data_IF_416844502605
#
_entry.id   IF_416844502605
#
_cell.length_a   1.000
_cell.length_b   1.000
_cell.length_c   1.000
_cell.angle_alpha   90.00
_cell.angle_beta   90.00
_cell.angle_gamma   90.00
#
_symmetry.space_group_name_H-M   'P 1'
#
loop_
_entity.id
_entity.type
_entity.pdbx_description
1 polymer ?
#
# COMPACT_ATOMS: atom_id res chain seq x y z
N UNK A 1 -23.06 26.06 -19.86
CA UNK A 1 -22.81 25.65 -18.48
C UNK A 1 -23.31 24.11 -17.95
N UNK A 2 -23.33 23.21 -18.60
CA UNK A 2 -24.23 21.91 -18.26
C UNK A 2 -23.36 20.45 -18.33
N UNK A 3 -22.05 21.11 -18.79
CA UNK A 3 -20.81 19.55 -18.65
C UNK A 3 -20.23 19.85 -17.48
N UNK A 4 -20.25 20.60 -16.40
CA UNK A 4 -19.39 19.67 -15.28
C UNK A 4 -20.18 18.91 -14.14
N UNK A 5 -21.61 18.97 -14.93
CA UNK A 5 -22.40 18.17 -13.62
C UNK A 5 -22.65 16.39 -13.54
N UNK A 6 -22.16 15.89 -14.84
CA UNK A 6 -22.18 14.71 -15.06
C UNK A 6 -20.99 13.31 -14.80
N UNK A 7 -19.85 14.81 -14.80
CA UNK A 7 -18.77 13.92 -14.32
C UNK A 7 -18.63 14.12 -12.92
N UNK A 8 -19.19 14.51 -11.89
CA UNK A 8 -19.40 14.58 -10.71
C UNK A 8 -19.60 13.60 -10.51
N UNK A 9 -20.97 13.18 -10.76
CA UNK A 9 -21.71 12.19 -10.54
C UNK A 9 -20.92 10.86 -10.84
N UNK A 10 -21.00 10.42 -11.76
CA UNK A 10 -19.77 9.15 -12.53
C UNK A 10 -18.73 9.41 -11.44
N UNK A 11 -18.32 10.34 -11.24
CA UNK A 11 -16.61 9.98 -9.70
C UNK A 11 -17.24 9.44 -8.97
N UNK A 12 -18.48 10.26 -8.12
CA UNK A 12 -19.02 9.63 -6.84
C UNK A 12 -19.57 8.35 -6.96
N UNK A 13 -20.21 7.76 -7.75
CA UNK A 13 -20.41 6.22 -8.12
C UNK A 13 -19.46 5.49 -8.11
N UNK A 14 -18.13 5.54 -8.82
CA UNK A 14 -17.10 4.91 -8.58
C UNK A 14 -16.42 5.27 -6.99
N UNK A 15 -16.40 6.24 -6.53
CA UNK A 15 -15.53 6.16 -5.44
C UNK A 15 -16.38 5.30 -4.14
N UNK A 16 -17.85 4.67 -4.60
CA UNK A 16 -18.05 3.79 -3.42
C UNK A 16 -17.84 2.37 -3.74
N UNK A 17 -16.74 2.06 -4.61
CA UNK A 17 -16.03 1.23 -4.47
C UNK A 17 -14.60 1.08 -3.82
N UNK A 18 -14.71 2.29 -3.29
CA UNK A 18 -13.25 2.56 -2.21
C UNK A 18 -13.54 3.05 -1.29
N UNK A 19 -14.50 2.29 -0.22
CA UNK A 19 -14.84 3.42 1.43
C UNK A 19 -13.61 3.17 1.95
N UNK A 20 -13.17 4.07 3.19
CA UNK A 20 -12.29 4.34 3.72
C UNK A 20 -12.46 3.04 4.69
N UNK A 21 -10.48 2.70 4.24
CA UNK A 21 -10.28 1.74 5.12
C UNK A 21 -10.86 0.32 4.33
N UNK A 22 -11.72 0.18 3.48
CA UNK A 22 -11.91 -1.14 2.58
C UNK A 22 -10.68 -1.54 2.46
N UNK A 23 -10.46 -2.78 2.28
CA UNK A 23 -9.48 -3.76 1.26
C UNK A 23 -10.30 -4.23 -0.19
N UNK A 24 -9.50 -4.01 -0.84
CA UNK A 24 -9.84 -4.04 -2.42
C UNK A 24 -8.97 -4.93 -3.35
N UNK A 25 -8.88 -5.73 -4.52
CA UNK A 25 -8.17 -5.98 -5.39
C UNK A 25 -8.46 -5.05 -6.72
N UNK A 26 -7.41 -4.81 -7.59
CA UNK A 26 -7.99 -4.13 -8.76
C UNK A 26 -7.71 -5.57 -9.84
N UNK A 27 -8.39 -5.83 -10.58
CA UNK A 27 -8.57 -6.97 -11.63
C UNK A 27 -8.62 -6.46 -12.80
N UNK A 28 -7.32 -6.47 -13.52
CA UNK A 28 -7.89 -6.01 -15.27
C UNK A 28 -8.71 -6.81 -16.01
N UNK A 29 -9.48 -6.04 -16.64
CA UNK A 29 -10.52 -6.04 -17.60
C UNK A 29 -10.27 -7.04 -18.65
N UNK A 30 -9.16 -6.86 -19.26
CA UNK A 30 -8.68 -7.33 -20.72
C UNK A 30 -7.71 -8.71 -20.16
N UNK A 31 -6.80 -8.88 -19.53
CA UNK A 31 -6.07 -9.44 -19.03
C UNK A 31 -6.06 -10.53 -17.83
N UNK A 32 -7.39 -10.10 -17.03
CA UNK A 32 -8.17 -10.69 -15.82
C UNK A 32 -6.73 -11.01 -14.65
N UNK A 33 -5.80 -10.51 -14.97
CA UNK A 33 -4.36 -10.17 -13.87
C UNK A 33 -4.97 -9.18 -13.03
N UNK A 34 -4.44 -9.41 -11.71
CA UNK A 34 -4.09 -8.29 -10.68
C UNK A 34 -3.30 -7.17 -10.29
N UNK A 35 -3.47 -5.88 -9.88
CA UNK A 35 -2.56 -5.45 -9.89
C UNK A 35 -1.69 -5.99 -8.65
N UNK A 36 -0.51 -5.98 -8.71
CA UNK A 36 0.26 -6.76 -7.67
C UNK A 36 1.67 -5.71 -7.56
N UNK A 37 1.87 -5.74 -5.70
CA UNK A 37 3.04 -5.20 -5.53
C UNK A 37 4.38 -5.96 -5.21
N UNK A 38 5.87 -5.82 -6.19
CA UNK A 38 6.80 -6.31 -6.41
C UNK A 38 7.38 -6.87 -5.10
N UNK A 39 8.08 -8.01 -5.17
CA UNK A 39 8.72 -8.60 -4.21
C UNK A 39 9.80 -7.60 -3.86
N UNK A 40 10.44 -6.53 -4.49
CA UNK A 40 11.10 -5.41 -4.04
C UNK A 40 10.75 -4.56 -3.28
N UNK A 41 9.48 -3.97 -2.95
CA UNK A 41 8.66 -3.39 -2.36
C UNK A 41 8.43 -2.04 -3.15
N UNK A 42 9.23 -1.73 -4.24
CA UNK A 42 8.89 -0.47 -5.22
C UNK A 42 8.51 -0.74 -6.25
N UNK A 43 8.16 -1.46 -6.97
CA UNK A 43 7.48 -2.14 -8.66
C UNK A 43 6.06 -2.43 -8.23
N UNK A 44 5.72 -2.12 -9.31
CA UNK A 44 3.89 -2.72 -9.51
C UNK A 44 3.87 -3.17 -10.79
N UNK A 45 3.53 -4.59 -10.71
CA UNK A 45 3.38 -5.01 -12.07
C UNK A 45 1.80 -5.91 -12.18
N UNK A 46 1.63 -6.50 -13.30
CA UNK A 46 0.20 -7.70 -13.24
C UNK A 46 0.88 -8.82 -12.71
N UNK A 47 0.04 -9.37 -12.02
CA UNK A 47 0.25 -11.07 -11.75
C UNK A 47 -1.12 -11.53 -11.58
N UNK A 48 -1.30 -12.73 -12.08
CA UNK A 48 -2.60 -13.79 -11.44
C UNK A 48 -2.78 -14.24 -10.39
N UNK A 49 -1.65 -14.16 -9.78
CA UNK A 49 -1.45 -14.62 -7.93
C UNK A 49 -2.75 -13.76 -7.55
N UNK A 50 -4.13 -14.18 -7.25
CA UNK A 50 -5.38 -13.72 -6.97
C UNK A 50 -5.19 -13.26 -5.30
N UNK A 51 -4.67 -14.74 -4.46
CA UNK A 51 -4.74 -14.80 -2.94
C UNK A 51 -3.43 -14.20 -2.31
N UNK A 52 -2.59 -13.73 -2.96
CA UNK A 52 -1.76 -12.69 -2.47
C UNK A 52 -2.09 -11.28 -1.52
N UNK A 53 -1.22 -11.48 -0.53
CA UNK A 53 -1.13 -9.89 0.31
C UNK A 53 -0.84 -8.99 -0.61
N UNK A 54 0.29 -9.50 -1.46
CA UNK A 54 0.54 -8.15 -2.55
C UNK A 54 -0.28 -7.39 -3.81
N UNK A 55 -1.29 -8.34 -3.89
CA UNK A 55 -2.77 -8.15 -4.60
C UNK A 55 -3.60 -7.57 -4.00
N UNK A 56 -3.23 -6.93 -2.71
CA UNK A 56 -4.29 -6.18 -1.67
C UNK A 56 -3.85 -4.98 -1.41
N UNK A 57 -5.23 -4.02 -1.92
CA UNK A 57 -4.67 -2.55 -1.53
C UNK A 57 -6.00 -2.48 -0.54
N UNK A 58 -5.66 -1.14 0.59
CA UNK A 58 -6.57 -1.00 1.33
C UNK A 58 -6.69 0.99 0.55
N UNK A 59 -8.02 0.86 0.64
CA UNK A 59 -8.84 2.54 0.35
C UNK A 59 -8.15 3.14 1.65
N UNK A 60 -7.60 4.48 0.90
CA UNK A 60 -7.33 5.46 2.09
C UNK A 60 -8.43 6.90 1.74
N UNK A 61 -9.04 7.30 1.83
CA UNK A 61 -9.96 8.62 1.22
C UNK A 61 -9.11 9.60 1.86
N UNK A 62 -9.18 10.63 0.94
CA UNK A 62 -8.76 12.00 1.30
C UNK A 62 -9.23 13.20 0.79
N UNK A 63 -9.69 14.22 1.34
CA UNK A 63 -10.12 15.24 0.57
C UNK A 63 -9.19 16.53 0.60
N UNK A 64 -9.14 17.10 -0.77
CA UNK A 64 -7.78 18.33 -0.69
C UNK A 64 -8.80 19.05 -2.08
N UNK A 65 -9.05 20.45 -1.77
CA UNK A 65 -9.28 21.38 -1.94
C UNK A 65 -10.85 21.23 -2.81
N UNK A 66 -11.51 20.69 -1.87
CA UNK A 66 -13.18 20.33 -1.59
C UNK A 66 -12.97 19.41 -2.71
N UNK A 67 -12.18 18.14 -3.54
CA UNK A 67 -12.52 17.00 -4.49
C UNK A 67 -12.28 15.98 -3.70
N UNK A 68 -12.41 14.87 -3.21
CA UNK A 68 -12.69 13.76 -2.64
C UNK A 68 -11.30 12.76 -3.51
N UNK A 69 -9.97 12.37 -3.09
CA UNK A 69 -9.69 11.62 -3.76
C UNK A 69 -9.35 10.00 -3.01
N UNK A 70 -8.70 9.05 -3.71
CA UNK A 70 -8.24 7.77 -2.84
C UNK A 70 -6.95 7.40 -3.09
N UNK A 71 -6.14 7.00 -1.51
CA UNK A 71 -5.26 6.48 -2.06
C UNK A 71 -5.52 5.08 -2.32
N UNK A 72 -4.20 4.28 -2.69
CA UNK A 72 -4.19 3.05 -2.16
C UNK A 72 -2.69 2.53 -1.74
N UNK A 73 -3.10 1.72 -1.06
CA UNK A 73 -2.13 1.15 0.20
C UNK A 73 -2.01 0.13 0.28
N UNK A 74 -1.06 -0.45 -0.32
CA UNK A 74 -0.50 -2.13 -0.26
C UNK A 74 -0.52 -2.44 1.10
N UNK A 75 -1.04 -3.38 1.10
CA UNK A 75 -1.25 -4.48 2.69
C UNK A 75 -0.28 -5.16 2.45
N UNK A 76 1.13 -5.58 0.99
CA UNK A 76 2.41 -5.91 1.59
C UNK A 76 3.29 -5.18 2.24
N UNK A 77 3.35 -4.05 1.78
CA UNK A 77 4.44 -3.13 2.32
C UNK A 77 4.07 -1.87 2.99
N UNK A 78 2.58 -1.17 3.08
CA UNK A 78 2.33 -0.36 3.69
C UNK A 78 2.39 0.87 2.60
N UNK A 79 3.28 0.66 1.51
CA UNK A 79 3.45 1.99 0.58
C UNK A 79 2.47 1.92 -0.50
N UNK A 80 2.50 3.44 -0.77
CA UNK A 80 0.76 4.12 -1.81
C UNK A 80 1.46 3.76 -3.23
N UNK A 81 0.05 3.49 -3.95
CA UNK A 81 0.46 3.40 -5.16
C UNK A 81 0.90 4.63 -5.68
N UNK A 82 1.55 4.71 -6.49
CA UNK A 82 1.77 6.49 -7.14
C UNK A 82 2.20 6.02 -8.65
N UNK A 83 1.95 7.13 -9.56
CA UNK A 83 2.19 7.31 -10.71
C UNK A 83 3.69 8.04 -11.11
N UNK A 84 4.93 7.34 -11.42
CA UNK A 84 6.22 7.97 -11.49
C UNK A 84 6.49 8.34 -12.50
N UNK A 85 7.19 9.14 -13.29
CA UNK A 85 7.97 9.70 -14.69
C UNK A 85 9.34 10.34 -13.96
N UNK A 86 10.10 9.40 -14.34
CA UNK A 86 11.63 9.59 -14.53
C UNK A 86 12.23 10.72 -14.88
N UNK A 87 12.48 11.21 -14.34
CA UNK A 87 13.22 12.93 -15.37
C UNK A 87 13.68 12.23 -16.87
N UNK A 88 12.98 13.10 -17.63
CA UNK A 88 13.33 13.04 -19.35
C UNK A 88 14.54 13.36 -19.22
N UNK A 89 15.99 12.55 -20.23
CA UNK A 89 17.22 12.94 -20.72
C UNK A 89 16.21 14.23 -21.70
N UNK A 90 17.44 15.40 -21.36
CA UNK A 90 17.67 16.14 -22.10
C UNK A 90 17.31 16.19 -23.60
N UNK A 91 16.60 16.56 -24.40
CA UNK A 91 16.18 16.50 -25.68
C UNK A 91 15.09 15.50 -26.35
N UNK A 92 14.93 14.59 -25.29
CA UNK A 92 13.59 13.17 -25.14
C UNK A 92 12.19 13.90 -24.93
N UNK A 93 11.67 13.39 -25.60
CA UNK A 93 9.25 13.44 -25.11
C UNK A 93 9.40 13.25 -23.80
N UNK A 94 8.06 13.37 -23.22
CA UNK A 94 7.83 12.93 -21.60
C UNK A 94 8.06 11.44 -21.89
N UNK A 95 9.05 11.43 -20.97
CA UNK A 95 9.13 9.55 -19.66
C UNK A 95 7.92 8.60 -20.41
N UNK A 96 7.58 7.64 -20.25
CA UNK A 96 6.85 6.83 -19.78
C UNK A 96 6.17 6.89 -17.97
N UNK A 97 5.37 7.17 -18.01
CA UNK A 97 4.64 7.15 -16.18
C UNK A 97 4.71 5.29 -15.82
N UNK A 98 5.52 4.87 -14.85
CA UNK A 98 5.12 3.50 -14.43
C UNK A 98 4.50 3.79 -13.04
N UNK A 99 3.48 2.73 -12.86
CA UNK A 99 3.07 2.18 -11.42
C UNK A 99 4.25 1.57 -10.73
N UNK A 100 4.16 2.91 -8.95
CA UNK A 100 5.47 2.70 -8.19
C UNK A 100 4.59 2.40 -6.85
N UNK A 101 5.42 1.74 -5.67
CA UNK A 101 4.99 2.56 -4.79
C UNK A 101 6.09 3.42 -4.26
N UNK A 102 5.04 4.51 -3.60
CA UNK A 102 5.70 5.31 -2.99
C UNK A 102 5.59 5.71 -1.26
N UNK A 103 6.35 6.26 -0.51
CA UNK A 103 6.13 6.75 0.73
C UNK A 103 5.11 7.76 0.98
N UNK A 104 3.76 8.26 1.64
CA UNK A 104 3.14 9.49 1.83
C UNK A 104 3.60 10.12 3.13
N UNK A 105 4.46 11.43 2.57
CA UNK A 105 5.36 12.48 3.46
C UNK A 105 4.40 13.55 3.55
N UNK A 106 3.90 13.90 2.89
CA UNK A 106 3.10 15.22 2.58
C UNK A 106 1.97 15.28 2.16
N UNK A 107 1.27 16.17 2.62
CA UNK A 107 -0.70 16.08 2.35
C UNK A 107 -0.24 16.81 0.78
N UNK A 108 0.64 17.97 0.56
CA UNK A 108 0.91 18.12 -0.98
C UNK A 108 0.88 17.29 -2.11
N UNK A 109 1.74 16.23 -1.70
CA UNK A 109 2.48 14.84 -2.82
C UNK A 109 0.78 14.41 -3.19
N UNK A 110 0.97 14.66 -4.54
CA UNK A 110 0.09 14.62 -5.63
C UNK A 110 0.08 13.28 -6.43
N UNK A 111 1.37 12.42 -6.24
CA UNK A 111 1.50 11.88 -7.12
C UNK A 111 1.08 10.51 -6.40
N UNK A 112 0.46 10.29 -5.71
CA UNK A 112 -0.46 9.12 -4.78
C UNK A 112 -1.91 9.43 -4.59
N UNK A 113 -2.17 10.40 -5.59
CA UNK A 113 -3.67 10.54 -5.53
C UNK A 113 -4.29 10.19 -6.48
N UNK A 114 -5.28 9.56 -6.28
CA UNK A 114 -6.47 8.94 -7.53
C UNK A 114 -7.76 9.46 -7.68
N UNK A 115 -8.34 9.78 -8.82
CA UNK A 115 -9.83 9.90 -8.84
C UNK A 115 -10.27 8.69 -9.50
N UNK A 116 -11.05 8.07 -8.60
CA UNK A 116 -12.06 6.76 -9.35
C UNK A 116 -13.32 7.45 -10.13
N UNK A 117 -13.12 6.93 -11.65
CA UNK A 117 -14.21 7.34 -12.51
C UNK A 117 -15.07 6.46 -13.06
N UNK A 118 -16.24 5.84 -13.08
CA UNK A 118 -16.81 4.43 -13.85
C UNK A 118 -16.67 5.09 -15.40
N UNK A 119 -16.39 4.00 -15.98
CA UNK A 119 -16.33 3.24 -17.25
C UNK A 119 -17.40 3.99 -18.06
N UNK A 120 -17.26 4.51 -19.56
CA UNK A 120 -18.50 5.31 -19.69
C UNK A 120 -19.21 3.77 -21.19
N UNK A 121 -18.32 2.76 -21.19
CA UNK A 121 -19.40 1.46 -21.32
C UNK A 121 -20.42 1.44 -20.82
N UNK A 122 -20.77 1.16 -20.43
CA UNK A 122 -21.80 0.62 -18.70
C UNK A 122 -21.89 0.21 -18.10
N UNK A 123 -20.40 -0.50 -17.78
CA UNK A 123 -19.99 -1.33 -16.91
C UNK A 123 -20.22 -0.98 -15.76
N UNK A 124 -19.52 -2.36 -14.78
CA UNK A 124 -19.39 -1.44 -13.14
C UNK A 124 -17.28 -1.50 -13.18
N UNK A 125 -16.79 -1.28 -14.56
CA UNK A 125 -15.46 -0.93 -14.58
C UNK A 125 -15.48 0.48 -14.38
N UNK A 126 -14.02 0.20 -13.32
CA UNK A 126 -13.28 1.74 -13.00
C UNK A 126 -12.04 1.93 -13.43
N UNK A 127 -12.07 3.26 -13.81
CA UNK A 127 -10.98 4.19 -14.16
C UNK A 127 -9.95 4.68 -12.89
N UNK A 128 -8.20 4.44 -12.56
CA UNK A 128 -7.71 5.35 -11.52
C UNK A 128 -7.22 6.44 -12.36
N UNK A 129 -7.78 7.69 -12.22
CA UNK A 129 -7.48 8.44 -13.09
C UNK A 129 -6.11 9.22 -11.99
N UNK A 130 -5.17 9.88 -12.36
CA UNK A 130 -4.25 10.09 -11.70
C UNK A 130 -4.94 11.39 -11.39
N UNK A 131 -4.34 11.93 -9.96
CA UNK A 131 -5.17 13.56 -9.12
C UNK A 131 -4.74 14.78 -9.97
N UNK A 132 -3.63 15.22 -10.67
CA UNK A 132 -3.16 16.14 -10.89
C UNK A 132 -2.65 16.31 -12.24
N UNK A 133 -3.40 14.85 -12.98
CA UNK A 133 -3.44 14.94 -14.57
C UNK A 133 -4.33 13.86 -15.42
N UNK A 134 -5.58 15.08 -15.80
CA UNK A 134 -6.79 14.65 -16.36
C UNK A 134 -6.63 13.36 -17.60
N UNK A 135 -5.18 13.27 -18.12
CA UNK A 135 -5.18 12.15 -19.05
C UNK A 135 -4.56 11.13 -18.99
N UNK A 136 -3.45 11.19 -17.87
CA UNK A 136 -3.22 9.97 -17.41
C UNK A 136 -3.76 9.10 -15.96
N UNK A 137 -3.93 8.01 -16.89
CA UNK A 137 -4.43 6.53 -15.91
C UNK A 137 -3.49 5.47 -15.68
N UNK A 138 -4.39 4.84 -14.43
CA UNK A 138 -3.44 3.58 -14.19
C UNK A 138 -3.77 2.64 -15.31
N UNK A 139 -2.94 2.27 -16.28
CA UNK A 139 -2.98 1.00 -16.96
C UNK A 139 -1.74 -0.12 -16.50
N UNK A 140 -1.99 -1.50 -17.37
CA UNK A 140 -1.56 -2.66 -17.13
C UNK A 140 -0.13 -2.29 -17.68
N UNK A 141 -0.09 -1.37 -18.67
CA UNK A 141 1.21 -1.57 -19.47
C UNK A 141 1.46 0.00 -19.25
N UNK A 142 2.77 0.06 -19.89
CA UNK A 142 3.08 2.14 -19.94
C UNK A 142 2.85 2.22 -21.34
N UNK A 143 2.51 1.43 -22.69
CA UNK A 143 1.93 1.94 -23.64
C UNK A 143 0.46 1.43 -23.70
N UNK A 144 -0.30 1.88 -22.78
CA UNK A 144 -1.78 1.64 -22.95
C UNK A 144 -2.31 3.01 -23.31
N UNK A 145 -2.24 2.98 -24.55
CA UNK A 145 -3.17 3.48 -25.51
C UNK A 145 -4.43 3.60 -26.03
N UNK A 146 -4.52 1.94 -25.56
CA UNK A 146 -6.17 1.12 -26.04
C UNK A 146 -6.53 1.35 -24.49
N UNK A 147 -7.83 2.55 -24.20
CA UNK A 147 -8.75 2.54 -23.38
C UNK A 147 -9.09 1.44 -22.57
N UNK A 148 -9.08 0.50 -22.59
CA UNK A 148 -9.66 -0.84 -22.24
C UNK A 148 -8.70 -1.70 -21.40
N UNK A 149 -7.59 -1.11 -21.42
CA UNK A 149 -6.25 -1.38 -21.03
C UNK A 149 -6.43 -0.47 -19.34
N UNK A 150 -6.74 0.43 -19.30
CA UNK A 150 -7.08 1.52 -18.02
C UNK A 150 -8.60 0.72 -17.14
N UNK A 151 -8.81 -0.18 -17.85
CA UNK A 151 -10.34 -0.72 -17.23
C UNK A 151 -9.78 -1.59 -15.95
N UNK A 152 -10.05 -1.55 -14.90
CA UNK A 152 -10.43 -2.27 -13.65
C UNK A 152 -11.56 -2.82 -13.12
N UNK A 153 -11.86 -3.91 -12.74
CA UNK A 153 -13.00 -4.68 -11.54
C UNK A 153 -12.43 -4.84 -10.26
N UNK A 154 -13.17 -3.99 -9.73
CA UNK A 154 -13.02 -3.41 -8.10
C UNK A 154 -13.37 -4.60 -7.59
N UNK A 155 -12.79 -5.95 -6.90
CA UNK A 155 -12.88 -7.09 -6.06
C UNK A 155 -13.07 -6.41 -4.57
N UNK A 156 -14.30 -6.33 -3.57
CA UNK A 156 -13.60 -6.34 -2.34
C UNK A 156 -13.32 -7.07 -1.53
N UNK A 157 -12.39 -7.25 -0.97
CA UNK A 157 -11.77 -8.24 0.02
C UNK A 157 -12.66 -8.37 1.61
N UNK A 158 -12.96 -9.18 2.10
CA UNK A 158 -13.99 -8.85 3.24
C UNK A 158 -13.39 -9.16 4.21
N UNK A 159 -13.41 -8.51 5.31
CA UNK A 159 -12.66 -8.58 6.77
C UNK A 159 -12.23 -10.14 7.17
N UNK A 160 -11.39 -10.26 7.68
CA UNK A 160 -11.07 -11.45 8.14
C UNK A 160 -11.46 -11.61 9.85
N UNK A 161 -11.59 -12.50 10.16
CA UNK A 161 -12.11 -12.73 11.79
C UNK A 161 -10.68 -12.84 12.71
N UNK A 162 -9.33 -13.55 11.81
CA UNK A 162 -8.35 -13.99 12.76
C UNK A 162 -7.37 -13.21 11.94
N UNK A 163 -6.36 -12.91 12.36
CA UNK A 163 -5.07 -12.29 11.59
C UNK A 163 -4.47 -13.22 10.80
N UNK A 164 -3.84 -12.98 9.51
CA UNK A 164 -2.82 -13.70 9.38
C UNK A 164 -1.33 -14.74 10.00
N UNK A 165 -1.36 -15.50 9.47
CA UNK A 165 -0.49 -16.32 10.31
C UNK A 165 0.84 -15.89 9.49
N UNK A 166 2.12 -15.56 10.28
CA UNK A 166 3.20 -15.06 10.12
C UNK A 166 3.70 -16.22 8.85
N UNK A 167 4.92 -15.59 8.12
CA UNK A 167 5.54 -16.83 7.37
C UNK A 167 6.99 -17.63 7.77
N UNK A 168 6.53 -18.78 8.13
CA UNK A 168 7.30 -19.28 8.27
C UNK A 168 8.45 -18.85 7.73
N UNK A 169 10.32 -19.40 9.28
CA UNK A 169 10.82 -18.73 8.02
C UNK A 169 12.06 -19.82 7.05
N UNK A 170 12.16 -19.85 5.92
CA UNK A 170 13.03 -20.45 5.25
C UNK A 170 14.24 -20.29 5.56
N UNK A 171 14.31 -21.84 5.67
CA UNK A 171 16.09 -22.02 5.56
C UNK A 171 16.67 -21.41 4.47
N UNK A 172 17.67 -20.41 4.62
CA UNK A 172 19.06 -19.81 3.85
C UNK A 172 19.85 -20.66 3.24
N UNK A 173 19.08 -21.54 2.04
CA UNK A 173 19.81 -22.62 1.01
C UNK A 173 20.83 -21.83 0.34
N UNK A 174 20.91 -20.73 -0.11
CA UNK A 174 21.98 -19.98 -0.48
C UNK A 174 22.01 -18.46 0.14
N UNK A 175 23.35 -17.87 0.60
CA UNK A 175 23.79 -16.38 1.67
C UNK A 175 23.70 -15.46 0.20
N UNK A 176 22.41 -14.79 -0.60
CA UNK A 176 21.90 -13.76 -0.57
C UNK A 176 21.40 -12.91 1.01
N UNK A 177 22.67 -12.64 1.59
CA UNK A 177 22.00 -12.08 2.96
C UNK A 177 22.03 -10.35 2.34
N UNK A 178 20.66 -10.37 2.71
CA UNK A 178 19.89 -8.93 2.12
C UNK A 178 20.44 -8.51 3.75
N UNK A 179 20.92 -7.50 4.27
CA UNK A 179 21.03 -6.79 5.38
C UNK A 179 20.23 -5.40 5.11
N UNK A 180 19.96 -4.93 5.87
CA UNK A 180 18.87 -3.49 6.26
C UNK A 180 19.23 -2.84 7.61
N UNK A 181 18.84 -1.49 7.51
CA UNK A 181 18.51 -0.61 8.83
C UNK A 181 17.29 -0.88 9.26
N UNK A 182 16.88 -1.37 10.37
CA UNK A 182 15.70 -1.32 10.77
C UNK A 182 15.47 -0.54 11.82
N UNK A 183 15.08 0.85 11.83
CA UNK A 183 14.89 1.77 12.94
C UNK A 183 13.40 1.20 13.16
N UNK A 184 13.03 1.63 14.52
CA UNK A 184 12.05 1.24 15.41
C UNK A 184 11.87 2.08 16.54
N UNK A 185 9.99 2.03 16.77
CA UNK A 185 9.74 2.99 17.93
C UNK A 185 8.77 1.97 18.40
N UNK A 186 8.74 1.98 19.74
CA UNK A 186 7.47 1.26 20.82
C UNK A 186 6.17 2.20 20.67
N UNK A 187 5.02 1.68 20.18
CA UNK A 187 4.00 2.52 20.48
C UNK A 187 2.42 1.15 21.25
N UNK A 188 2.02 2.28 21.81
CA UNK A 188 0.85 1.63 22.20
C UNK A 188 -0.44 1.16 21.60
N UNK A 189 -1.38 0.65 21.93
CA UNK A 189 -2.27 -0.24 20.99
C UNK A 189 -3.04 0.36 19.95
N UNK A 190 -2.97 1.68 20.02
CA UNK A 190 -3.95 3.07 18.96
C UNK A 190 -2.76 3.16 18.47
N UNK A 191 -1.57 2.85 17.76
CA UNK A 191 -0.42 3.12 17.41
C UNK A 191 0.22 4.43 17.70
N UNK A 192 -0.08 5.31 18.89
CA UNK A 192 0.74 6.48 19.58
C UNK A 192 2.34 6.26 19.71
N UNK A 193 2.98 6.98 19.88
CA UNK A 193 4.66 6.72 20.14
C UNK A 193 5.04 8.01 20.30
N UNK A 194 6.28 8.40 21.01
CA UNK A 194 6.67 9.31 20.98
C UNK A 194 7.67 9.74 19.64
N UNK A 195 7.36 11.18 19.65
CA UNK A 195 7.75 11.21 18.42
C UNK A 195 9.08 11.91 18.70
N UNK A 196 9.28 11.89 19.66
CA UNK A 196 11.21 12.46 19.61
C UNK A 196 12.31 11.67 19.05
N UNK A 197 13.23 11.98 18.47
CA UNK A 197 14.11 11.20 17.70
C UNK A 197 14.95 10.31 18.48
N UNK A 198 15.01 11.05 20.04
CA UNK A 198 15.71 9.75 21.03
C UNK A 198 14.65 8.65 21.30
N UNK A 199 13.56 8.36 21.04
CA UNK A 199 12.48 7.24 21.52
C UNK A 199 13.09 6.25 20.36
N UNK A 200 13.47 6.65 19.16
CA UNK A 200 14.10 5.82 17.90
C UNK A 200 14.99 4.99 18.11
N UNK A 201 15.07 3.74 18.03
CA UNK A 201 16.42 3.21 17.96
C UNK A 201 16.18 2.58 16.24
N UNK A 202 17.60 2.43 16.42
CA UNK A 202 18.15 1.25 15.06
C UNK A 202 18.66 0.15 15.28
N UNK A 203 19.05 -0.96 14.57
CA UNK A 203 19.53 -1.73 14.04
C UNK A 203 19.44 -2.76 12.82
N UNK A 204 21.31 -3.01 12.74
CA UNK A 204 21.30 -3.91 11.36
C UNK A 204 20.27 -5.64 11.46
N UNK A 205 19.22 -5.51 9.90
CA UNK A 205 19.02 -6.71 10.62
C UNK A 205 19.20 -7.26 8.96
N UNK A 206 19.60 -8.64 9.36
CA UNK A 206 20.18 -9.83 8.13
C UNK A 206 18.29 -10.43 7.59
N UNK A 207 18.54 -10.72 6.31
CA UNK A 207 17.50 -11.26 6.02
C UNK A 207 16.14 -10.24 5.31
N UNK A 208 14.80 -11.57 4.86
CA UNK A 208 13.60 -10.76 5.19
C UNK A 208 12.78 -11.37 5.85
N UNK A 209 12.92 -12.26 6.57
CA UNK A 209 11.90 -12.82 7.47
C UNK A 209 11.31 -12.13 8.61
N UNK A 210 10.12 -12.00 8.18
CA UNK A 210 8.97 -11.07 9.29
C UNK A 210 9.03 -11.45 10.79
N UNK A 211 8.85 -13.24 10.97
CA UNK A 211 9.29 -13.72 12.04
C UNK A 211 10.43 -13.67 12.53
N UNK A 212 11.31 -13.75 11.79
CA UNK A 212 13.17 -13.62 12.70
C UNK A 212 13.00 -12.38 13.25
N UNK A 213 12.19 -11.52 12.44
CA UNK A 213 12.55 -9.83 12.92
C UNK A 213 11.85 -9.61 14.22
N UNK A 214 10.32 -10.67 14.05
CA UNK A 214 10.02 -10.12 15.24
C UNK A 214 10.51 -10.40 16.72
N UNK A 215 11.08 -12.24 16.43
CA UNK A 215 12.04 -12.33 17.39
C UNK A 215 12.97 -11.59 17.85
N UNK A 216 13.67 -11.06 16.73
CA UNK A 216 15.14 -10.08 17.44
C UNK A 216 14.21 -8.78 18.85
N UNK A 217 12.99 -8.15 17.63
CA UNK A 217 12.05 -7.30 18.46
C UNK A 217 11.97 -7.69 19.52
N UNK A 218 11.32 -8.82 20.03
CA UNK A 218 10.79 -9.29 21.32
C UNK A 218 11.77 -8.95 22.24
N UNK A 219 12.86 -9.54 21.86
CA UNK A 219 14.10 -9.69 23.01
C UNK A 219 14.24 -8.46 22.98
N UNK A 220 14.95 -7.49 22.22
CA UNK A 220 15.18 -6.10 22.06
C UNK A 220 14.35 -5.26 23.40
N UNK A 221 12.88 -5.53 23.16
CA UNK A 221 11.78 -4.91 24.34
C UNK A 221 11.65 -5.94 25.22
N UNK A 222 11.82 -6.86 25.65
CA UNK A 222 12.08 -7.77 26.92
C UNK A 222 10.27 -8.00 26.75
N UNK A 223 10.07 -8.36 25.30
CA UNK A 223 8.41 -8.66 25.46
C UNK A 223 8.12 -9.86 24.93
N UNK A 224 7.12 -10.77 24.62
CA UNK A 224 6.60 -11.93 24.47
C UNK A 224 6.80 -11.84 22.97
N UNK A 225 6.77 -12.78 22.23
CA UNK A 225 7.02 -12.98 20.80
C UNK A 225 5.53 -12.63 20.36
N UNK A 226 4.65 -13.08 20.67
CA UNK A 226 3.51 -13.18 20.14
C UNK A 226 2.86 -11.76 21.52
N UNK A 227 3.34 -11.25 22.07
CA UNK A 227 2.85 -9.59 22.98
C UNK A 227 3.11 -8.67 22.25
N UNK A 228 3.94 -8.62 20.83
CA UNK A 228 4.17 -7.84 19.83
C UNK A 228 3.68 -7.86 18.69
N UNK A 229 3.55 -6.77 18.05
CA UNK A 229 2.58 -6.70 16.25
C UNK A 229 3.51 -5.89 15.88
N UNK A 230 4.58 -6.22 14.61
CA UNK A 230 5.06 -5.09 13.77
C UNK A 230 4.26 -4.31 12.87
N UNK A 231 4.13 -3.22 12.74
CA UNK A 231 3.56 -2.13 11.64
C UNK A 231 4.51 -1.39 10.55
N UNK A 232 4.80 -1.11 9.87
CA UNK A 232 4.84 0.01 8.99
C UNK A 232 3.88 1.02 8.74
N UNK A 233 4.95 2.32 8.77
CA UNK A 233 3.98 3.13 8.26
C UNK A 233 5.07 3.72 7.13
N UNK A 234 4.32 4.04 6.06
CA UNK A 234 4.81 4.55 5.04
C UNK A 234 4.68 6.20 4.54
N UNK A 235 5.79 6.86 5.61
CA UNK A 235 5.94 8.42 5.43
C UNK A 235 4.84 9.02 6.64
N UNK A 236 4.99 10.37 6.89
CA UNK A 236 4.92 10.90 7.89
C UNK A 236 3.14 10.95 7.58
N UNK A 237 2.35 10.72 6.84
CA UNK A 237 0.85 10.78 6.44
C UNK A 237 0.57 9.46 6.27
N UNK A 238 1.20 8.40 6.40
CA UNK A 238 1.05 7.20 5.85
C UNK A 238 -0.06 6.55 7.20
N UNK A 239 -0.78 5.71 6.54
CA UNK A 239 -1.24 4.85 7.76
C UNK A 239 -0.55 3.91 8.37
N UNK A 240 -0.61 3.29 9.32
CA UNK A 240 -0.11 2.10 9.98
C UNK A 240 -0.66 0.84 9.19
N UNK A 241 0.54 -0.20 8.99
CA UNK A 241 0.16 -1.40 8.10
C UNK A 241 0.69 -2.38 8.81
N UNK A 242 0.12 -3.49 9.23
CA UNK A 242 0.38 -4.63 9.96
C UNK A 242 1.46 -5.31 9.09
N UNK A 243 2.87 -5.48 9.59
CA UNK A 243 3.53 -6.31 8.91
C UNK A 243 3.36 -7.99 8.76
N UNK A 244 2.81 -8.51 7.47
CA UNK A 244 2.69 -9.89 7.77
C UNK A 244 3.08 -10.92 7.07
N UNK A 245 4.04 -10.06 5.97
CA UNK A 245 4.66 -10.90 4.72
C UNK A 245 6.24 -10.55 4.90
N UNK A 246 7.04 -11.28 4.65
CA UNK A 246 8.26 -10.97 4.39
C UNK A 246 8.99 -9.62 3.95
N UNK A 247 10.15 -9.11 4.58
CA UNK A 247 10.36 -7.78 3.99
C UNK A 247 10.35 -8.17 2.34
N UNK A 248 10.37 -6.30 2.05
CA UNK A 248 10.87 -5.87 0.84
C UNK A 248 12.80 -7.12 0.41
N UNK A 249 12.36 -7.38 -1.47
CA UNK A 249 13.57 -7.68 -1.62
C UNK A 249 14.69 -6.52 -2.04
N UNK A 250 15.24 -5.54 -1.31
CA UNK A 250 15.85 -4.69 -1.47
C UNK A 250 16.54 -4.49 0.03
N UNK A 251 17.84 -3.40 0.85
CA UNK A 251 17.85 -2.87 1.52
C UNK A 251 17.64 -1.62 2.32
N UNK A 252 16.32 -1.25 1.31
CA UNK A 252 16.12 -0.02 1.83
C UNK A 252 15.93 -0.14 3.65
N UNK A 253 15.97 1.09 4.41
CA UNK A 253 16.04 1.14 5.90
C UNK A 253 14.77 1.37 5.72
N UNK A 254 14.03 0.06 6.70
CA UNK A 254 12.46 0.34 7.13
C UNK A 254 12.37 0.93 8.83
N UNK A 255 11.47 2.23 8.54
CA UNK A 255 10.63 2.16 9.93
C UNK A 255 9.44 1.31 10.06
N UNK A 256 9.92 0.97 11.53
CA UNK A 256 8.79 -0.08 12.47
C UNK A 256 8.30 0.44 13.57
N UNK A 257 7.02 0.62 13.37
CA UNK A 257 6.38 0.84 15.05
C UNK A 257 5.89 -0.74 15.39
N UNK A 258 6.54 -1.06 17.01
CA UNK A 258 5.97 -2.14 17.45
C UNK A 258 4.77 -1.66 18.17
N UNK A 259 3.82 -2.35 17.81
CA UNK A 259 2.55 -2.20 19.23
C UNK A 259 2.79 -3.10 19.82
N UNK A 260 2.90 -3.01 21.75
CA UNK A 260 3.40 -3.58 22.68
C UNK A 260 2.18 -3.91 23.71
N UNK A 261 1.04 -3.29 23.62
CA UNK A 261 -0.13 -3.96 24.50
C UNK A 261 -1.17 -4.35 23.82
N UNK A 262 -1.03 -5.01 22.87
CA UNK A 262 -2.10 -6.00 22.74
C UNK A 262 -2.68 -7.50 23.51
N UNK A 263 -3.69 -6.45 24.27
CA UNK A 263 -4.39 -8.07 24.82
C UNK A 263 -5.16 -8.36 23.55
N UNK A 264 -5.67 -9.98 23.74
CA UNK A 264 -6.10 -10.50 22.84
C UNK A 264 -7.31 -10.73 23.11
N UNK A 265 -7.88 -9.32 22.75
CA UNK A 265 -9.63 -9.39 22.58
C UNK A 265 -10.19 -9.95 21.34
N UNK A 266 -10.11 -10.86 21.46
CA UNK A 266 -10.60 -11.94 20.49
C UNK A 266 -11.76 -11.52 19.27
N UNK A 267 -12.79 -10.25 19.59
CA UNK A 267 -13.83 -9.42 18.96
C UNK A 267 -13.14 -8.27 18.29
N UNK A 268 -11.91 -7.64 18.79
CA UNK A 268 -11.76 -6.30 17.98
C UNK A 268 -11.34 -6.61 16.52
N UNK A 269 -10.87 -7.40 16.06
CA UNK A 269 -9.91 -7.31 14.52
C UNK A 269 -11.01 -6.77 13.21
N UNK A 270 -12.40 -6.34 13.51
CA UNK A 270 -13.19 -5.95 12.89
C UNK A 270 -13.24 -4.51 12.61
N UNK A 271 -12.91 -3.78 12.90
CA UNK A 271 -12.64 -2.39 13.25
C UNK A 271 -11.22 -1.02 13.54
N UNK A 272 -10.21 -2.01 13.99
CA UNK A 272 -9.10 -1.30 14.29
C UNK A 272 -7.95 -0.93 12.60
N UNK A 273 -8.99 -0.28 12.04
CA UNK A 273 -7.98 0.54 11.40
C UNK A 273 -7.19 1.33 12.04
N UNK A 274 -5.93 0.93 12.56
CA UNK A 274 -4.80 2.05 13.31
C UNK A 274 -5.28 3.12 12.39
N UNK A 275 -5.80 4.30 13.44
CA UNK A 275 -6.35 5.37 12.97
C UNK A 275 -4.94 6.29 12.55
#
# INVERSE_FOLDING_TARGET
>A
LRRRDSSSTTSLAAMEHFPDGAHVRLRSRVHGTFLHADADGVGVSPSPRRASLSAAWAAHRVERGGAAYVLLRSNAYGRYLALWAPPAPRGQGRSARSPVLRVYDSPEQDDVLWVAVRARDGGDDVLLRHGRDDTSFLGVTVDSHDSRQTHWVVEAIPARQRPPILPAPVPLSRPMVLWRTISYVRADDDGNFDPRPLARRWFIFYGRSVFQLTGVLSILLRERFFGIRLCVRAGSQGRLTPLVIDLPANEQTMDIVVLTAWKYDVLGFLGSTCV
#
